data_IF_406911632790
#
_entry.id   IF_406911632790
#
_cell.length_a   1.000
_cell.length_b   1.000
_cell.length_c   1.000
_cell.angle_alpha   90.00
_cell.angle_beta   90.00
_cell.angle_gamma   90.00
#
_symmetry.space_group_name_H-M   'P 1'
#
loop_
_entity.id
_entity.type
_entity.pdbx_description
1 polymer ?
#
# COMPACT_ATOMS: atom_id res chain seq x y z
N UNK A 1 -17.70 -21.13 4.43
CA UNK A 1 -15.86 -20.27 4.89
C UNK A 1 -16.54 -19.33 5.52
N UNK A 2 -15.22 -18.94 6.15
CA UNK A 2 -15.57 -17.78 7.71
C UNK A 2 -15.09 -16.63 6.70
N UNK A 3 -15.65 -15.71 6.92
CA UNK A 3 -15.49 -14.59 6.26
C UNK A 3 -14.49 -13.92 7.12
N UNK A 4 -12.79 -13.84 6.35
CA UNK A 4 -11.91 -13.30 6.94
C UNK A 4 -12.39 -12.08 7.47
N UNK A 5 -12.43 -11.35 8.54
CA UNK A 5 -12.27 -9.56 9.26
C UNK A 5 -11.42 -9.17 8.19
N UNK A 6 -12.07 -7.62 7.46
CA UNK A 6 -10.91 -7.14 6.61
C UNK A 6 -10.18 -6.25 7.59
N UNK A 7 -10.17 -6.40 8.47
CA UNK A 7 -9.06 -5.56 9.66
C UNK A 7 -8.32 -6.42 9.97
N UNK A 8 -8.68 -8.08 9.94
CA UNK A 8 -7.54 -8.75 10.42
C UNK A 8 -7.05 -9.22 9.49
N UNK A 9 -7.50 -9.00 8.35
CA UNK A 9 -6.54 -9.30 6.92
C UNK A 9 -5.40 -8.19 6.82
N UNK A 10 -5.93 -7.04 6.99
CA UNK A 10 -4.87 -5.29 7.12
C UNK A 10 -3.62 -5.72 8.15
N UNK A 11 -4.12 -6.04 9.10
CA UNK A 11 -3.04 -6.29 10.54
C UNK A 11 -1.91 -7.33 9.96
N UNK A 12 -2.58 -9.01 9.50
CA UNK A 12 -1.63 -9.32 8.98
C UNK A 12 -0.66 -8.87 7.50
N UNK A 13 -1.07 -8.61 7.15
CA UNK A 13 -0.40 -7.51 5.56
C UNK A 13 0.85 -7.03 6.26
N UNK A 14 0.36 -6.20 7.32
CA UNK A 14 1.51 -5.25 7.90
C UNK A 14 2.67 -6.11 8.71
N UNK A 15 2.08 -7.14 9.37
CA UNK A 15 2.78 -8.33 10.05
C UNK A 15 3.95 -8.29 9.27
N UNK A 16 3.74 -9.28 8.16
CA UNK A 16 4.96 -9.49 6.99
C UNK A 16 6.19 -8.58 7.00
N UNK A 17 5.49 -7.37 6.45
CA UNK A 17 6.63 -6.42 6.11
C UNK A 17 7.02 -6.00 7.69
N UNK A 18 6.38 -6.10 8.67
CA UNK A 18 7.06 -5.30 10.16
C UNK A 18 8.19 -6.94 10.67
N UNK A 19 7.88 -7.85 10.10
CA UNK A 19 9.20 -9.20 10.66
C UNK A 19 10.09 -9.05 9.35
N UNK A 20 9.90 -8.52 8.20
CA UNK A 20 11.22 -7.76 7.45
C UNK A 20 11.58 -7.49 7.98
N UNK A 21 11.63 -6.14 8.08
CA UNK A 21 12.10 -5.00 8.58
C UNK A 21 12.84 -5.19 9.78
N UNK A 22 12.35 -6.02 11.19
CA UNK A 22 13.41 -6.61 12.21
C UNK A 22 14.25 -7.68 12.34
N UNK A 23 14.17 -8.45 11.02
CA UNK A 23 14.88 -9.37 10.51
C UNK A 23 16.55 -8.88 10.18
N UNK A 24 16.22 -7.98 9.16
CA UNK A 24 17.07 -6.93 8.17
C UNK A 24 18.19 -7.06 9.24
N UNK A 25 19.84 -7.01 9.28
CA UNK A 25 21.08 -6.64 9.74
C UNK A 25 21.01 -5.49 9.29
N UNK A 26 21.48 -4.54 10.19
CA UNK A 26 22.54 -3.32 9.66
C UNK A 26 23.71 -3.17 9.69
N UNK A 27 23.78 -3.44 8.34
CA UNK A 27 25.16 -3.32 7.50
C UNK A 27 26.00 -2.01 6.70
N UNK A 28 27.00 -1.32 6.55
CA UNK A 28 27.28 -0.31 5.98
C UNK A 28 27.30 -0.49 4.15
N UNK A 29 26.82 -1.47 3.28
CA UNK A 29 26.22 -1.64 2.12
C UNK A 29 24.99 -2.24 1.80
N UNK A 30 24.20 -1.79 2.79
CA UNK A 30 22.84 -2.14 2.76
C UNK A 30 21.72 -1.55 1.97
N UNK A 31 21.62 -1.93 0.70
CA UNK A 31 20.30 -1.98 0.17
C UNK A 31 19.33 -1.69 1.38
N UNK A 32 18.34 -0.25 1.71
CA UNK A 32 17.05 0.06 2.02
C UNK A 32 15.81 -0.95 1.77
N UNK A 33 16.01 -1.26 0.54
CA UNK A 33 15.31 -2.48 -0.48
C UNK A 33 15.67 -2.96 -1.50
N UNK A 34 15.15 -4.38 -0.63
CA UNK A 34 16.09 -5.26 -1.54
C UNK A 34 14.78 -6.41 -2.12
N UNK A 35 14.99 -7.13 -2.98
CA UNK A 35 14.67 -8.23 -3.98
C UNK A 35 13.44 -8.79 -3.41
N UNK A 36 13.48 -9.42 -2.18
CA UNK A 36 12.72 -10.09 -1.17
C UNK A 36 11.54 -9.34 -0.86
N UNK A 37 12.30 -7.81 -0.38
CA UNK A 37 11.29 -6.94 0.42
C UNK A 37 10.51 -6.27 -0.41
N UNK A 38 10.62 -6.35 -1.86
CA UNK A 38 9.72 -6.11 -3.04
C UNK A 38 9.28 -6.66 -3.40
N UNK A 39 9.29 -8.32 -3.19
CA UNK A 39 8.43 -9.58 -3.35
C UNK A 39 7.41 -9.35 -2.56
N UNK A 40 7.85 -9.24 -1.10
CA UNK A 40 7.15 -9.24 0.42
C UNK A 40 6.26 -7.83 -0.30
N UNK A 41 6.24 -6.64 -0.23
CA UNK A 41 5.38 -5.85 -0.61
C UNK A 41 4.33 -6.00 -2.02
N UNK A 42 4.93 -7.02 -3.29
CA UNK A 42 3.97 -7.44 -4.04
C UNK A 42 2.95 -8.20 -3.61
N UNK A 43 3.16 -9.33 -2.89
CA UNK A 43 2.47 -10.37 -2.42
C UNK A 43 1.17 -9.53 -1.67
N UNK A 44 1.65 -8.61 -0.74
CA UNK A 44 0.79 -8.05 0.40
C UNK A 44 -0.37 -6.59 -0.38
N UNK A 45 0.34 -6.62 -1.36
CA UNK A 45 -0.35 -5.40 -2.24
C UNK A 45 -0.98 -6.08 -2.88
N UNK A 46 -1.17 -7.72 -3.75
CA UNK A 46 -1.70 -8.48 -4.61
C UNK A 46 -3.19 -8.78 -3.52
N UNK A 47 -2.90 -9.02 -2.70
CA UNK A 47 -3.85 -9.53 -1.45
C UNK A 47 -4.70 -8.44 -1.07
N UNK A 48 -3.99 -7.24 -1.16
CA UNK A 48 -5.20 -5.75 -0.53
C UNK A 48 -6.05 -5.57 -1.88
N UNK A 49 -5.68 -5.74 -3.31
CA UNK A 49 -6.32 -5.41 -4.74
C UNK A 49 -7.25 -6.88 -5.01
N UNK A 50 -6.95 -8.42 -4.22
CA UNK A 50 -8.02 -9.20 -4.13
C UNK A 50 -9.66 -8.86 -3.25
N UNK A 51 -9.13 -8.26 -2.22
CA UNK A 51 -10.20 -7.98 -1.24
C UNK A 51 -10.41 -6.69 -1.64
N UNK A 52 -10.17 -5.32 -2.30
CA UNK A 52 -10.62 -4.47 -3.26
C UNK A 52 -11.80 -5.10 -4.91
N UNK A 53 -11.18 -6.15 -5.37
CA UNK A 53 -11.41 -6.23 -6.01
C UNK A 53 -13.48 -7.46 -5.90
N UNK A 54 -13.15 -8.12 -4.51
CA UNK A 54 -14.49 -8.41 -4.14
C UNK A 54 -15.44 -7.68 -3.55
N UNK A 55 -15.18 -6.17 -2.96
CA UNK A 55 -16.04 -5.24 -2.53
C UNK A 55 -16.53 -4.26 -3.68
N UNK A 56 -15.43 -4.41 -5.01
CA UNK A 56 -15.95 -3.56 -5.99
C UNK A 56 -17.05 -4.58 -6.66
N UNK A 57 -17.43 -5.35 -5.97
CA UNK A 57 -18.36 -6.85 -7.00
C UNK A 57 -19.88 -6.69 -6.24
N UNK A 58 -19.66 -6.19 -4.69
CA UNK A 58 -20.68 -5.89 -4.23
C UNK A 58 -21.36 -4.78 -4.18
N UNK A 59 -22.68 -4.87 -4.96
CA UNK A 59 -23.77 -3.67 -5.02
C UNK A 59 -23.88 -2.35 -4.26
N UNK A 60 -24.18 -3.15 -2.62
CA UNK A 60 -24.51 -2.68 -1.48
C UNK A 60 -23.21 -1.77 -0.89
N UNK A 61 -22.31 -2.32 -0.91
CA UNK A 61 -21.26 -1.72 -0.53
C UNK A 61 -20.51 -0.54 -1.66
N UNK A 62 -20.69 -0.77 -2.99
CA UNK A 62 -20.32 0.73 -3.95
C UNK A 62 -21.00 1.30 -4.07
N UNK A 63 -22.92 0.83 -3.98
CA UNK A 63 -23.78 2.12 -3.86
C UNK A 63 -23.76 2.72 -2.68
N UNK A 64 -23.11 2.92 -1.24
CA UNK A 64 -23.45 3.43 0.16
C UNK A 64 -22.17 4.09 0.37
N UNK A 65 -21.02 3.77 -0.61
CA UNK A 65 -19.77 4.49 -0.42
C UNK A 65 -20.02 5.79 -1.50
N UNK A 66 -20.20 5.23 -2.48
CA UNK A 66 -20.72 6.53 -3.79
C UNK A 66 -21.61 7.49 -3.19
N UNK A 67 -22.87 7.10 -2.19
CA UNK A 67 -23.81 7.78 -2.02
C UNK A 67 -23.15 8.98 -0.95
N UNK A 68 -22.49 8.37 0.43
CA UNK A 68 -21.81 8.86 1.15
C UNK A 68 -20.74 10.26 0.40
N UNK A 69 -19.96 9.71 -0.97
CA UNK A 69 -19.04 10.20 -0.93
C UNK A 69 -19.23 11.68 -2.23
N UNK A 70 -20.37 11.20 -3.07
CA UNK A 70 -20.77 12.16 -4.24
C UNK A 70 -22.41 12.31 -4.03
N UNK A 71 -22.98 12.49 -2.86
CA UNK A 71 -24.14 13.03 -2.77
C UNK A 71 -25.28 13.92 -3.93
N UNK A 72 -24.35 14.77 -4.71
CA UNK A 72 -24.84 15.63 -5.73
C UNK A 72 -24.43 15.66 -7.28
N UNK A 73 -23.97 14.84 -7.79
CA UNK A 73 -23.25 14.43 -9.40
C UNK A 73 -23.63 13.21 -9.67
N UNK A 74 -24.65 13.47 -10.55
CA UNK A 74 -24.99 12.44 -11.00
C UNK A 74 -23.80 12.26 -13.11
N UNK A 75 -22.48 12.99 -12.89
CA UNK A 75 -21.44 12.30 -13.64
C UNK A 75 -20.14 12.25 -12.70
N UNK A 76 -20.25 11.83 -11.94
CA UNK A 76 -19.28 12.12 -10.50
C UNK A 76 -18.66 10.71 -10.89
N UNK A 77 -16.88 9.91 -11.25
CA UNK A 77 -16.08 8.86 -10.86
C UNK A 77 -16.67 7.89 -9.82
N UNK A 78 -16.92 7.22 -10.42
CA UNK A 78 -17.53 5.63 -9.41
C UNK A 78 -16.46 5.45 -8.40
N UNK A 79 -16.03 5.98 -7.09
CA UNK A 79 -15.18 5.06 -5.71
C UNK A 79 -15.01 4.23 -6.06
N UNK A 80 -13.95 3.66 -5.99
CA UNK A 80 -13.52 2.16 -5.73
C UNK A 80 -13.08 1.97 -4.47
N UNK A 81 -13.56 0.75 -3.88
CA UNK A 81 -12.24 0.50 -2.82
C UNK A 81 -10.75 0.36 -1.96
N UNK A 82 -10.23 0.57 -3.69
CA UNK A 82 -8.67 0.91 -3.66
C UNK A 82 -8.82 2.57 -3.35
N UNK A 83 -9.57 3.57 -3.49
CA UNK A 83 -9.56 4.93 -2.86
C UNK A 83 -9.57 4.49 -1.85
N UNK A 84 -10.22 4.39 -1.16
CA UNK A 84 -10.75 4.12 0.30
C UNK A 84 -9.46 3.49 1.00
N UNK A 85 -8.72 2.06 0.61
CA UNK A 85 -7.70 1.80 1.03
C UNK A 85 -6.28 2.79 0.89
N UNK A 86 -6.31 3.66 -0.47
CA UNK A 86 -5.51 4.50 -0.68
C UNK A 86 -5.04 5.96 0.53
N UNK A 87 -7.14 5.97 0.96
CA UNK A 87 -6.92 7.17 1.65
C UNK A 87 -6.58 6.64 3.58
N UNK A 88 -6.91 5.36 3.66
CA UNK A 88 -7.03 4.99 5.18
C UNK A 88 -5.30 4.87 5.00
N UNK A 89 -4.57 4.50 4.04
CA UNK A 89 -3.06 4.47 4.31
C UNK A 89 -2.03 6.03 4.65
N UNK A 90 -2.66 7.06 4.03
CA UNK A 90 -2.23 7.98 4.07
C UNK A 90 -3.17 8.69 5.40
N UNK A 91 -3.78 8.55 6.01
CA UNK A 91 -4.31 8.57 7.22
C UNK A 91 -3.49 8.29 8.27
N UNK A 92 -3.17 7.00 7.92
CA UNK A 92 -2.53 6.02 8.94
C UNK A 92 -0.77 7.05 9.01
N UNK A 93 -0.56 6.76 7.71
CA UNK A 93 0.84 7.21 7.44
C UNK A 93 0.88 8.55 8.64
N UNK A 94 0.23 9.60 7.91
CA UNK A 94 0.07 10.86 8.83
C UNK A 94 0.20 11.10 9.86
N UNK A 95 -0.79 10.24 10.65
CA UNK A 95 -0.91 9.76 12.18
C UNK A 95 0.83 9.35 12.79
N UNK A 96 1.53 8.84 12.15
CA UNK A 96 2.84 8.52 12.13
C UNK A 96 4.13 9.52 11.41
N UNK A 97 4.05 10.95 11.68
CA UNK A 97 4.90 11.28 10.55
C UNK A 97 6.10 11.63 11.16
N UNK A 98 6.05 11.73 12.70
CA UNK A 98 7.11 11.11 13.32
C UNK A 98 8.04 10.67 13.68
N UNK A 99 7.57 9.52 12.67
CA UNK A 99 8.35 8.21 12.56
C UNK A 99 8.86 7.50 10.78
N UNK A 100 8.83 8.89 10.12
CA UNK A 100 8.91 8.71 9.05
C UNK A 100 10.46 8.60 8.76
N UNK A 101 10.80 7.51 7.72
CA UNK A 101 12.53 7.33 6.85
C UNK A 101 11.68 6.90 5.65
N UNK A 102 12.74 7.00 4.73
CA UNK A 102 13.14 6.65 3.72
C UNK A 102 12.06 5.59 2.95
N UNK A 103 11.87 4.29 3.87
CA UNK A 103 11.98 3.40 3.71
C UNK A 103 10.11 3.06 3.89
N UNK A 104 9.77 3.87 5.00
CA UNK A 104 8.04 4.34 5.22
C UNK A 104 7.57 4.97 4.42
N UNK A 105 8.86 6.22 3.28
CA UNK A 105 7.91 6.97 2.35
C UNK A 105 7.45 6.03 0.84
N UNK A 106 8.77 5.14 0.73
CA UNK A 106 9.18 4.07 -0.16
C UNK A 106 7.84 3.66 -0.56
N UNK A 107 7.48 2.70 0.91
CA UNK A 107 6.33 1.82 0.89
C UNK A 107 5.13 2.68 0.88
N UNK A 108 4.80 3.81 1.38
CA UNK A 108 3.83 5.04 1.39
C UNK A 108 3.24 4.80 -0.61
N UNK A 109 4.53 5.31 -1.18
CA UNK A 109 4.82 5.37 -2.37
C UNK A 109 4.62 4.37 -3.42
N UNK A 110 4.59 3.07 -3.06
CA UNK A 110 4.86 1.69 -3.61
C UNK A 110 3.26 1.41 -3.45
N UNK A 111 2.83 1.74 -2.67
CA UNK A 111 1.43 1.39 -2.29
C UNK A 111 0.10 2.32 -3.02
N UNK A 112 0.56 3.69 -3.15
CA UNK A 112 -0.56 4.73 -3.47
C UNK A 112 -0.26 4.35 -5.32
N UNK A 113 1.00 3.85 -6.28
CA UNK A 113 0.74 3.66 -7.29
C UNK A 113 0.20 1.94 -7.86
N UNK A 114 0.70 1.25 -6.93
CA UNK A 114 0.17 0.20 -6.97
C UNK A 114 -1.25 -0.15 -6.83
N UNK A 115 -1.65 0.73 -5.98
CA UNK A 115 -3.46 0.26 -5.56
C UNK A 115 -4.33 1.12 -6.93
N UNK A 116 -3.63 2.12 -7.26
CA UNK A 116 -4.31 3.67 -8.31
C UNK A 116 -3.81 2.77 -9.91
N UNK A 117 -2.74 2.38 -10.01
CA UNK A 117 -2.34 2.24 -11.60
C UNK A 117 -2.24 0.45 -11.67
N UNK A 118 -2.18 -0.08 -10.85
CA UNK A 118 -1.72 -1.82 -10.60
C UNK A 118 -0.21 -1.66 -11.26
N UNK A 119 0.50 -0.81 -11.12
CA UNK A 119 2.07 -0.66 -11.53
C UNK A 119 2.43 -1.22 -10.11
N UNK A 120 3.31 -2.32 -10.11
CA UNK A 120 4.42 -2.73 -9.59
C UNK A 120 5.96 -2.45 -9.60
N UNK A 121 7.06 -2.50 -8.22
CA UNK A 121 8.17 -2.06 -8.79
C UNK A 121 8.97 -3.40 -9.02
N UNK A 122 9.36 -2.93 -10.21
CA UNK A 122 10.90 -4.25 -10.69
C UNK A 122 11.80 -4.38 -10.16
N UNK A 123 12.08 -5.48 -9.44
CA UNK A 123 12.83 -6.10 -8.77
C UNK A 123 14.49 -6.20 -9.98
N UNK A 124 14.00 -5.84 -11.03
CA UNK A 124 15.35 -5.73 -11.69
C UNK A 124 15.99 -4.21 -11.95
N UNK A 125 15.16 -3.05 -11.18
CA UNK A 125 15.59 -2.16 -10.97
C UNK A 125 15.92 -1.88 -9.29
N UNK A 126 16.01 -2.14 -8.82
CA UNK A 126 16.34 -2.14 -7.42
C UNK A 126 17.45 -1.69 -6.82
N UNK A 127 18.55 -1.64 -7.78
CA UNK A 127 19.73 -0.60 -7.67
C UNK A 127 19.66 0.65 -7.99
N UNK A 128 19.05 1.49 -9.06
CA UNK A 128 18.29 2.73 -8.91
C UNK A 128 17.14 3.24 -8.25
N UNK A 129 16.33 2.03 -7.41
CA UNK A 129 15.64 2.56 -6.39
C UNK A 129 16.11 2.67 -5.59
N UNK A 130 16.88 2.17 -4.86
CA UNK A 130 17.78 2.29 -3.49
C UNK A 130 18.67 4.01 -3.79
N UNK A 131 19.52 4.31 -4.90
CA UNK A 131 20.00 5.14 -5.09
C UNK A 131 18.75 6.71 -5.00
N UNK A 132 17.28 6.44 -5.85
CA UNK A 132 16.56 7.45 -5.67
C UNK A 132 16.56 7.56 -4.30
N UNK A 133 15.75 6.53 -3.08
CA UNK A 133 15.37 6.69 -1.96
C UNK A 133 16.41 7.03 -0.91
N UNK A 134 18.17 7.00 -1.56
CA UNK A 134 18.73 7.43 -0.54
C UNK A 134 19.21 9.08 -0.94
N UNK A 135 18.36 9.74 -1.85
CA UNK A 135 19.10 11.19 -2.51
C UNK A 135 18.16 11.90 -1.48
N UNK A 136 19.05 13.37 -1.70
CA UNK A 136 18.20 13.98 -0.52
C UNK A 136 16.65 14.64 -1.26
N UNK A 137 16.65 14.28 -2.39
CA UNK A 137 15.32 14.47 -3.42
C UNK A 137 14.29 14.06 -2.79
N UNK A 138 14.41 13.23 -2.36
CA UNK A 138 13.35 12.01 -1.77
C UNK A 138 13.76 12.26 0.01
N UNK A 139 14.50 12.84 0.45
CA UNK A 139 14.23 13.13 2.19
C UNK A 139 13.84 14.61 2.14
#
# INVERSE_FOLDING_TARGET
MKKQDPISFLENSFVSIKEYLKSAEPTSDNLLITAEFIQVLEQETKKILSVCAVLNQDDDFVQRINADVNVNRANSLLIKAEHFFISDLILAYQKNETKENPTSRFVLAYYYDALRNNHFADTNGIVALNKLIASEEFN
#
